data_IF_383556995492
#
_entry.id   IF_383556995492
#
_cell.length_a   1.000
_cell.length_b   1.000
_cell.length_c   1.000
_cell.angle_alpha   90.00
_cell.angle_beta   90.00
_cell.angle_gamma   90.00
#
_symmetry.space_group_name_H-M   'P 1'
#
loop_
_entity.id
_entity.type
_entity.pdbx_description
1 polymer ?
#
# COMPACT_ATOMS: atom_id res chain seq x y z
N UNK A 1 54.11 43.10 -3.04
CA UNK A 1 53.70 42.19 -4.18
C UNK A 1 52.73 41.52 -3.19
N UNK A 2 51.39 42.00 -3.58
CA UNK A 2 50.28 42.18 -3.01
C UNK A 2 49.11 41.91 -3.59
N UNK A 3 48.23 40.93 -3.06
CA UNK A 3 46.91 40.31 -3.24
C UNK A 3 46.17 40.59 -4.32
N UNK A 4 46.42 40.02 -5.19
CA UNK A 4 45.70 39.52 -6.31
C UNK A 4 45.99 38.22 -5.90
N UNK A 5 45.53 36.87 -5.66
CA UNK A 5 45.44 35.84 -5.46
C UNK A 5 44.36 35.53 -5.05
N UNK A 6 44.06 36.58 -3.86
CA UNK A 6 42.45 36.38 -2.64
C UNK A 6 41.80 36.84 -3.34
N UNK A 7 41.82 38.26 -4.37
CA UNK A 7 40.59 38.95 -4.92
C UNK A 7 39.99 37.49 -6.13
N UNK A 8 40.94 36.97 -6.54
CA UNK A 8 40.35 35.51 -7.61
C UNK A 8 39.53 34.66 -7.19
N UNK A 9 40.05 34.47 -5.78
CA UNK A 9 39.26 33.12 -5.50
C UNK A 9 38.09 33.86 -4.52
N UNK A 10 38.24 34.96 -4.27
CA UNK A 10 36.64 35.41 -3.69
C UNK A 10 35.86 35.82 -5.10
N UNK A 11 36.44 36.11 -6.11
CA UNK A 11 35.30 35.96 -7.39
C UNK A 11 34.80 34.77 -7.87
N UNK A 12 35.84 34.02 -7.75
CA UNK A 12 35.34 32.46 -8.28
C UNK A 12 34.55 31.72 -7.18
N UNK A 13 34.45 31.95 -5.98
CA UNK A 13 33.45 31.08 -4.92
C UNK A 13 31.81 32.11 -5.25
N UNK A 14 32.10 33.55 -5.91
CA UNK A 14 30.41 34.26 -5.66
C UNK A 14 30.25 33.42 -7.07
N UNK A 15 30.42 33.21 -8.50
CA UNK A 15 30.31 32.48 -9.86
C UNK A 15 29.75 31.51 -9.28
N UNK A 16 30.11 30.71 -8.86
CA UNK A 16 29.58 29.49 -8.49
C UNK A 16 28.35 29.41 -7.87
N UNK A 17 27.70 30.26 -7.20
CA UNK A 17 26.48 30.42 -6.16
C UNK A 17 25.17 30.79 -7.08
N UNK A 18 25.76 31.03 -8.80
CA UNK A 18 24.51 31.92 -9.27
C UNK A 18 24.03 30.89 -10.27
N UNK A 19 23.79 29.34 -10.19
CA UNK A 19 23.64 28.19 -10.94
C UNK A 19 22.52 27.52 -10.25
N UNK A 20 21.82 27.95 -9.11
CA UNK A 20 21.10 27.17 -9.00
C UNK A 20 19.25 27.56 -10.12
N UNK A 21 19.63 26.58 -11.31
CA UNK A 21 19.33 26.29 -12.44
C UNK A 21 17.95 25.85 -11.75
N UNK A 22 16.90 26.20 -12.23
CA UNK A 22 15.70 25.87 -11.68
C UNK A 22 15.26 24.24 -12.37
N UNK A 23 15.60 23.68 -11.94
CA UNK A 23 15.54 21.46 -12.55
C UNK A 23 14.56 21.94 -12.82
N UNK A 24 13.73 22.08 -13.94
CA UNK A 24 12.87 21.99 -14.49
C UNK A 24 12.64 20.02 -14.47
N UNK A 25 12.06 19.23 -13.47
CA UNK A 25 11.33 18.58 -13.68
C UNK A 25 11.31 17.56 -14.90
N UNK A 26 11.83 17.61 -15.66
CA UNK A 26 11.43 16.69 -16.74
C UNK A 26 11.00 15.28 -16.21
N UNK A 27 9.92 14.87 -16.15
CA UNK A 27 8.76 14.37 -15.69
C UNK A 27 9.58 12.80 -16.94
N UNK A 28 10.30 11.68 -16.85
CA UNK A 28 10.84 11.10 -17.61
C UNK A 28 9.60 9.90 -18.28
N UNK A 29 9.46 9.92 -19.02
CA UNK A 29 8.18 9.39 -20.51
C UNK A 29 7.87 8.04 -19.29
N UNK A 30 8.61 7.24 -18.61
CA UNK A 30 8.56 6.10 -18.07
C UNK A 30 7.40 6.25 -17.16
N UNK A 31 7.90 7.52 -15.98
CA UNK A 31 7.30 7.71 -15.35
C UNK A 31 5.58 8.31 -15.47
N UNK A 32 5.34 8.82 -16.33
CA UNK A 32 4.50 9.14 -16.94
C UNK A 32 3.47 8.26 -17.38
N UNK A 33 3.85 7.37 -18.09
CA UNK A 33 3.12 5.91 -18.11
C UNK A 33 2.75 4.99 -17.04
N UNK A 34 3.73 4.93 -16.07
CA UNK A 34 3.66 4.34 -14.88
C UNK A 34 2.64 4.91 -14.24
N UNK A 35 2.60 6.33 -13.90
CA UNK A 35 1.67 7.05 -13.22
C UNK A 35 0.64 7.23 -14.11
N UNK A 36 0.14 7.09 -15.04
CA UNK A 36 -1.36 6.55 -15.96
C UNK A 36 -1.66 5.77 -16.10
N UNK A 37 -0.85 4.29 -15.68
CA UNK A 37 -1.39 3.54 -15.80
C UNK A 37 -1.47 3.07 -14.24
N UNK A 38 -1.14 3.44 -13.52
CA UNK A 38 -1.61 3.25 -11.99
C UNK A 38 -2.79 4.11 -11.68
N UNK A 39 -3.05 5.46 -12.49
CA UNK A 39 -4.42 6.08 -11.90
C UNK A 39 -5.68 5.35 -12.78
N UNK A 40 -5.65 5.07 -14.17
CA UNK A 40 -6.17 4.37 -14.66
C UNK A 40 -6.71 3.11 -13.99
N UNK A 41 -5.73 2.22 -13.33
CA UNK A 41 -6.06 0.88 -11.91
C UNK A 41 -6.91 1.71 -11.08
N UNK A 42 -6.46 2.55 -10.34
CA UNK A 42 -7.10 3.47 -8.97
C UNK A 42 -8.45 3.73 -9.37
N UNK A 43 -8.47 4.14 -10.82
CA UNK A 43 -10.21 4.87 -10.99
C UNK A 43 -10.76 3.72 -11.49
N UNK A 44 -10.05 2.69 -12.13
CA UNK A 44 -11.32 1.61 -12.35
C UNK A 44 -11.34 0.72 -11.32
N UNK A 45 -11.06 0.82 -10.16
CA UNK A 45 -10.96 -0.37 -9.06
C UNK A 45 -12.30 0.74 -7.71
N UNK A 46 -12.03 2.12 -8.29
CA UNK A 46 -13.15 3.39 -7.41
C UNK A 46 -14.37 3.30 -8.09
N UNK A 47 -14.50 3.17 -9.13
CA UNK A 47 -15.32 3.16 -10.52
C UNK A 47 -16.38 1.76 -11.10
N UNK A 48 -15.50 0.52 -9.59
CA UNK A 48 -15.62 -0.88 -10.03
C UNK A 48 -17.49 -1.26 -10.35
N UNK A 49 -17.89 -0.35 -9.46
CA UNK A 49 -19.90 -0.34 -9.52
C UNK A 49 -20.28 -0.10 -10.61
N UNK A 50 -19.84 0.61 -11.45
CA UNK A 50 -19.93 2.17 -12.18
C UNK A 50 -19.52 0.77 -13.94
N UNK A 51 -18.79 0.33 -13.77
CA UNK A 51 -17.73 -0.22 -15.07
C UNK A 51 -17.83 -1.70 -15.30
N UNK A 52 -18.41 -2.23 -13.82
CA UNK A 52 -17.77 -3.91 -14.15
C UNK A 52 -19.65 -3.96 -14.20
N UNK A 53 -19.70 -4.78 -15.61
CA UNK A 53 -21.16 -5.15 -16.34
C UNK A 53 -21.52 -6.47 -15.36
N UNK A 54 -20.93 -7.37 -14.82
CA UNK A 54 -21.39 -7.87 -13.58
C UNK A 54 -21.12 -7.95 -12.47
N UNK A 55 -21.47 -8.41 -11.11
CA UNK A 55 -21.89 -8.55 -10.16
C UNK A 55 -20.76 -10.39 -9.46
N UNK A 56 -19.73 -9.88 -9.61
CA UNK A 56 -19.19 -11.20 -9.47
C UNK A 56 -18.79 -12.12 -8.14
N UNK A 57 -19.70 -11.81 -7.29
CA UNK A 57 -19.96 -11.84 -5.68
C UNK A 57 -21.17 -12.52 -5.21
N UNK A 58 -22.21 -12.09 -6.09
CA UNK A 58 -23.70 -12.05 -5.75
C UNK A 58 -24.22 -13.48 -6.33
N UNK A 59 -24.13 -14.25 -5.62
CA UNK A 59 -24.21 -15.50 -5.80
C UNK A 59 -25.96 -15.91 -6.93
N UNK A 60 -26.57 -14.88 -6.49
CA UNK A 60 -27.54 -15.06 -7.17
C UNK A 60 -27.94 -14.47 -8.89
N UNK A 61 -26.86 -13.65 -9.23
CA UNK A 61 -26.42 -13.67 -10.42
C UNK A 61 -25.42 -14.54 -11.16
N UNK A 62 -25.19 -15.45 -10.25
CA UNK A 62 -23.72 -16.38 -11.22
C UNK A 62 -24.60 -18.07 -11.98
N UNK A 63 -24.11 -18.31 -12.99
CA UNK A 63 -24.90 -18.91 -13.64
C UNK A 63 -23.93 -20.13 -13.59
N UNK A 64 -23.46 -21.61 -13.23
CA UNK A 64 -22.06 -22.18 -13.53
C UNK A 64 -22.41 -22.65 -14.82
N UNK A 65 -23.30 -22.63 -15.28
CA UNK A 65 -23.52 -22.33 -16.78
C UNK A 65 -22.61 -22.02 -17.42
N UNK A 66 -22.19 -21.17 -17.17
CA UNK A 66 -21.69 -20.05 -17.77
C UNK A 66 -20.18 -20.06 -17.46
N UNK A 67 -19.57 -21.14 -17.05
CA UNK A 67 -18.23 -21.17 -16.13
C UNK A 67 -17.33 -21.89 -17.89
N UNK A 68 -16.27 -20.86 -17.54
CA UNK A 68 -15.38 -21.16 -18.59
C UNK A 68 -15.67 -20.44 -19.77
N UNK A 69 -16.62 -19.98 -19.95
CA UNK A 69 -16.72 -19.19 -21.23
C UNK A 69 -15.64 -18.23 -21.77
N UNK A 70 -15.05 -18.91 -23.37
CA UNK A 70 -14.03 -18.14 -23.29
C UNK A 70 -14.07 -16.43 -23.84
N UNK A 71 -12.97 -15.47 -23.53
CA UNK A 71 -13.38 -14.07 -23.48
C UNK A 71 -13.73 -13.84 -25.07
N UNK A 72 -14.42 -12.63 -25.05
CA UNK A 72 -15.50 -11.87 -26.00
C UNK A 72 -16.45 -13.10 -26.85
N UNK A 73 -16.83 -14.04 -26.03
CA UNK A 73 -17.61 -14.77 -26.85
C UNK A 73 -19.23 -14.76 -26.02
N UNK A 74 -20.08 -15.18 -26.35
CA UNK A 74 -20.94 -14.84 -25.23
C UNK A 74 -21.55 -16.45 -25.41
N UNK A 75 -21.90 -16.63 -23.74
CA UNK A 75 -22.48 -18.08 -23.19
C UNK A 75 -23.22 -18.81 -24.35
N UNK A 76 -23.04 -19.97 -24.65
CA UNK A 76 -24.42 -20.48 -24.98
C UNK A 76 -25.45 -21.20 -24.48
N UNK A 77 -25.77 -20.79 -22.93
CA UNK A 77 -26.21 -20.96 -21.78
C UNK A 77 -27.18 -19.77 -21.80
N UNK A 78 -26.45 -18.69 -21.28
CA UNK A 78 -27.00 -17.59 -20.81
C UNK A 78 -27.28 -16.25 -22.28
N UNK A 79 -26.59 -16.63 -23.19
CA UNK A 79 -26.10 -15.46 -24.04
C UNK A 79 -25.40 -14.33 -23.57
N UNK A 80 -25.32 -14.38 -22.32
CA UNK A 80 -24.41 -13.42 -22.00
C UNK A 80 -23.27 -12.87 -22.40
N UNK A 81 -22.43 -12.25 -22.78
CA UNK A 81 -20.73 -11.55 -23.24
C UNK A 81 -20.05 -11.84 -21.95
N UNK A 82 -18.37 -11.92 -22.15
CA UNK A 82 -17.98 -11.90 -21.25
C UNK A 82 -16.34 -11.00 -21.58
N UNK A 83 -16.25 -9.91 -21.41
CA UNK A 83 -14.86 -9.67 -21.91
C UNK A 83 -13.52 -10.14 -21.82
N UNK A 84 -13.41 -10.74 -20.39
CA UNK A 84 -12.14 -11.46 -20.45
C UNK A 84 -12.77 -13.23 -20.24
N UNK A 85 -13.88 -13.65 -19.95
CA UNK A 85 -14.69 -14.77 -20.25
C UNK A 85 -14.98 -14.75 -18.64
N UNK A 86 -15.15 -16.03 -18.39
CA UNK A 86 -15.72 -16.71 -16.81
C UNK A 86 -14.72 -17.81 -16.19
N UNK A 87 -14.76 -17.78 -14.93
CA UNK A 87 -13.74 -18.71 -14.55
C UNK A 87 -14.58 -20.18 -14.22
N UNK A 88 -14.11 -21.26 -13.37
CA UNK A 88 -14.95 -22.22 -13.16
C UNK A 88 -16.47 -21.96 -12.42
N UNK A 89 -16.53 -21.11 -12.54
CA UNK A 89 -17.97 -21.00 -11.21
C UNK A 89 -18.75 -19.97 -11.88
N UNK A 90 -18.48 -19.72 -13.41
CA UNK A 90 -19.23 -18.92 -14.12
C UNK A 90 -18.81 -17.27 -13.92
N UNK A 91 -18.04 -16.78 -12.83
CA UNK A 91 -17.38 -15.46 -12.75
C UNK A 91 -17.34 -15.07 -13.79
N UNK A 92 -17.56 -13.42 -14.21
CA UNK A 92 -16.89 -12.84 -15.08
C UNK A 92 -15.12 -12.54 -14.47
N UNK A 93 -14.62 -12.65 -14.85
CA UNK A 93 -13.33 -12.19 -14.95
C UNK A 93 -12.95 -11.33 -14.61
N UNK A 94 -13.12 -9.96 -15.81
CA UNK A 94 -13.04 -8.35 -15.73
C UNK A 94 -13.71 -7.89 -14.45
N UNK A 95 -14.97 -8.50 -14.27
CA UNK A 95 -15.86 -7.74 -13.21
C UNK A 95 -15.28 -8.06 -11.72
N UNK A 96 -14.45 -9.21 -11.69
CA UNK A 96 -13.84 -9.83 -10.76
C UNK A 96 -12.51 -9.17 -10.51
N UNK A 97 -11.56 -8.84 -11.40
CA UNK A 97 -10.45 -7.68 -11.17
C UNK A 97 -10.81 -6.58 -10.76
N UNK A 98 -11.67 -5.91 -11.33
CA UNK A 98 -11.94 -4.54 -11.09
C UNK A 98 -12.69 -4.58 -9.19
N UNK A 99 -13.83 -5.62 -8.54
CA UNK A 99 -14.02 -5.42 -7.62
C UNK A 99 -12.68 -5.87 -6.42
N UNK A 100 -11.94 -7.12 -6.83
CA UNK A 100 -10.84 -7.37 -6.36
C UNK A 100 -9.56 -5.95 -5.89
N UNK A 101 -9.54 -5.41 -7.04
CA UNK A 101 -8.01 -3.99 -7.24
C UNK A 101 -9.12 -3.06 -6.02
N UNK A 102 -10.84 -2.93 -5.60
CA UNK A 102 -10.96 -2.03 -5.16
C UNK A 102 -10.85 -2.75 -3.51
N UNK A 103 -10.84 -4.00 -3.36
CA UNK A 103 -10.06 -4.37 -1.84
C UNK A 103 -8.87 -4.52 -1.59
N UNK A 104 -8.39 -4.73 -2.59
CA UNK A 104 -6.80 -5.11 -2.28
C UNK A 104 -6.33 -3.37 -2.10
N UNK A 105 -7.11 -2.09 -2.48
CA UNK A 105 -6.82 -0.57 -2.41
C UNK A 105 -7.20 -0.58 -0.92
N UNK A 106 -8.03 -0.98 -0.77
CA UNK A 106 -8.27 -0.74 0.67
C UNK A 106 -7.82 -1.18 1.56
N UNK A 107 -7.36 -2.54 1.72
CA UNK A 107 -6.70 -3.03 2.00
C UNK A 107 -5.30 -2.40 2.80
N UNK A 108 -4.45 -1.92 1.19
CA UNK A 108 -3.43 -1.37 1.18
C UNK A 108 -3.43 -0.18 2.31
N UNK A 109 -4.44 0.84 1.46
CA UNK A 109 -4.57 1.99 2.58
C UNK A 109 -4.88 1.99 3.58
N UNK A 110 -5.61 1.27 4.34
CA UNK A 110 -5.86 1.07 5.27
C UNK A 110 -4.98 0.46 6.05
N UNK A 111 -4.27 -0.53 6.00
CA UNK A 111 -2.86 -1.50 6.47
C UNK A 111 -1.96 -0.09 6.73
N UNK A 112 -1.50 0.47 5.73
CA UNK A 112 -0.27 1.88 5.95
C UNK A 112 -1.05 2.62 6.58
N UNK A 113 -1.90 3.48 6.61
CA UNK A 113 -2.44 4.10 7.68
C UNK A 113 -2.20 3.63 9.20
N UNK A 114 -2.81 2.45 9.64
CA UNK A 114 -2.55 1.83 10.52
C UNK A 114 -1.01 1.90 10.68
N UNK A 115 -0.05 1.05 10.05
CA UNK A 115 1.00 1.23 10.31
C UNK A 115 2.09 2.43 10.59
N UNK A 116 1.50 3.43 10.20
CA UNK A 116 1.57 5.19 10.50
C UNK A 116 1.44 5.39 11.18
N UNK A 117 0.55 5.18 11.96
CA UNK A 117 -0.33 5.75 12.73
C UNK A 117 1.14 5.15 14.18
N UNK A 118 1.04 4.26 14.48
CA UNK A 118 1.70 2.98 15.38
C UNK A 118 3.05 3.04 15.36
N UNK A 119 3.52 3.04 13.61
CA UNK A 119 5.31 3.67 13.73
C UNK A 119 5.50 5.12 14.08
N UNK A 120 5.10 6.00 13.41
CA UNK A 120 5.04 7.28 13.90
C UNK A 120 5.13 7.76 15.32
N UNK A 121 3.61 7.16 16.04
CA UNK A 121 3.86 7.51 17.34
C UNK A 121 4.88 6.48 18.30
N UNK A 122 5.33 5.56 17.80
CA UNK A 122 6.24 4.97 18.85
C UNK A 122 7.77 5.78 18.69
N UNK A 123 7.87 6.11 17.27
CA UNK A 123 9.27 6.59 16.53
C UNK A 123 9.00 7.89 16.95
N UNK A 124 7.63 9.00 17.63
CA UNK A 124 8.19 9.74 18.75
C UNK A 124 8.43 10.14 19.93
N UNK A 125 7.52 8.83 20.44
CA UNK A 125 8.13 8.85 21.65
C UNK A 125 9.64 8.62 21.73
N UNK A 126 9.76 7.47 21.70
CA UNK A 126 11.34 6.62 21.62
C UNK A 126 12.10 7.63 20.93
N UNK A 127 12.20 9.39 20.37
CA UNK A 127 12.58 10.47 19.84
C UNK A 127 13.12 11.14 20.89
N UNK A 128 11.42 11.63 21.65
CA UNK A 128 11.03 12.42 22.88
C UNK A 128 11.84 12.02 23.77
N UNK A 129 11.42 10.83 24.44
CA UNK A 129 11.93 10.26 25.58
C UNK A 129 13.27 9.74 25.79
N UNK A 130 13.60 9.03 24.57
CA UNK A 130 15.13 8.74 24.56
C UNK A 130 16.16 7.78 25.27
N UNK A 131 17.00 7.33 25.71
CA UNK A 131 17.52 6.74 26.84
C UNK A 131 17.12 5.16 26.80
N UNK A 132 16.25 4.60 27.99
CA UNK A 132 16.06 3.37 28.07
C UNK A 132 14.38 3.10 27.09
N UNK A 133 13.99 4.11 27.23
CA UNK A 133 12.19 3.88 26.30
C UNK A 133 12.69 4.18 24.44
N UNK A 134 14.10 4.89 24.20
CA UNK A 134 14.53 4.12 23.00
C UNK A 134 14.76 2.78 22.88
N UNK A 135 15.22 2.64 23.81
CA UNK A 135 16.20 1.12 23.60
C UNK A 135 15.34 0.16 23.67
N UNK A 136 14.27 0.00 24.37
CA UNK A 136 12.74 -0.56 24.59
C UNK A 136 11.99 -0.61 23.14
N UNK A 137 12.05 0.27 22.82
CA UNK A 137 10.73 0.12 21.65
C UNK A 137 11.46 -0.40 20.33
N UNK A 138 12.77 0.05 20.27
CA UNK A 138 13.80 -0.84 19.33
C UNK A 138 14.11 -2.14 19.22
N UNK A 139 14.40 -2.69 20.76
CA UNK A 139 14.54 -4.22 20.77
C UNK A 139 13.19 -4.68 20.54
N UNK A 140 12.08 -4.16 20.86
CA UNK A 140 10.86 -4.75 20.05
C UNK A 140 10.42 -4.90 18.82
N UNK A 141 10.90 -3.60 18.81
CA UNK A 141 11.16 -3.46 16.86
C UNK A 141 11.60 -4.73 15.82
N UNK A 142 13.01 -5.09 16.61
CA UNK A 142 13.98 -5.47 16.45
C UNK A 142 13.57 -7.20 16.87
N UNK A 143 13.07 -7.56 17.33
CA UNK A 143 12.47 -8.75 17.91
C UNK A 143 11.51 -8.96 17.04
N UNK A 144 10.77 -8.46 16.52
CA UNK A 144 9.27 -8.36 15.56
C UNK A 144 10.13 -9.03 13.86
N UNK A 145 11.23 -8.18 13.72
CA UNK A 145 11.69 -8.52 11.88
C UNK A 145 12.78 -9.66 11.83
N UNK A 146 12.50 -10.60 13.03
CA UNK A 146 13.01 -12.02 13.40
C UNK A 146 11.72 -12.69 12.97
N UNK A 147 10.74 -12.63 13.31
CA UNK A 147 9.43 -13.31 13.17
C UNK A 147 8.88 -13.25 11.32
N UNK A 148 8.71 -13.56 10.48
CA UNK A 148 8.03 -13.37 9.04
C UNK A 148 6.49 -13.09 9.58
N UNK A 149 6.47 -11.93 8.90
CA UNK A 149 5.26 -11.73 8.52
C UNK A 149 3.81 -12.32 8.04
N UNK A 150 4.17 -13.80 7.71
CA UNK A 150 3.47 -14.24 7.17
C UNK A 150 2.66 -14.94 8.50
N UNK A 151 3.52 -15.69 9.56
CA UNK A 151 3.31 -16.06 11.04
C UNK A 151 2.85 -15.28 12.08
N UNK A 152 2.76 -13.92 11.82
CA UNK A 152 1.94 -12.85 12.69
C UNK A 152 0.65 -12.48 12.14
N UNK A 153 0.79 -12.50 10.64
CA UNK A 153 -1.01 -12.61 10.38
C UNK A 153 -1.34 -13.90 10.36
N UNK A 154 -1.05 -14.93 10.27
CA UNK A 154 -1.81 -16.49 10.46
C UNK A 154 -2.31 -16.50 12.05
N UNK A 155 -1.34 -15.97 13.12
CA UNK A 155 -1.28 -15.69 14.69
C UNK A 155 -2.68 -15.54 14.75
N UNK A 156 -2.75 -14.11 14.43
CA UNK A 156 -3.70 -12.94 14.65
C UNK A 156 -5.15 -13.37 13.80
N UNK A 157 -4.88 -14.09 12.45
CA UNK A 157 -5.85 -14.95 12.50
C UNK A 157 -6.86 -16.13 13.06
N UNK A 158 -5.89 -16.84 13.42
CA UNK A 158 -6.31 -17.84 13.86
C UNK A 158 -6.01 -17.71 15.78
N UNK A 159 -5.89 -16.62 16.40
CA UNK A 159 -6.74 -16.17 17.79
C UNK A 159 -8.35 -15.70 17.58
N UNK A 160 -8.30 -14.82 16.71
CA UNK A 160 -9.26 -14.28 15.83
C UNK A 160 -10.76 -15.33 15.79
N UNK A 161 -10.82 -16.64 14.69
CA UNK A 161 -11.15 -17.19 14.23
C UNK A 161 -11.76 -18.21 15.94
N UNK A 162 -11.24 -18.02 16.97
CA UNK A 162 -11.91 -18.48 17.96
C UNK A 162 -12.42 -17.91 18.87
N UNK A 163 -12.57 -16.19 18.73
CA UNK A 163 -13.44 -15.35 19.42
C UNK A 163 -13.98 -14.90 18.75
N UNK A 164 -14.45 -14.79 17.44
CA UNK A 164 -15.02 -14.29 16.67
C UNK A 164 -16.47 -15.08 16.01
N UNK A 165 -18.04 -15.46 16.14
CA UNK A 165 -18.86 -16.20 15.99
C UNK A 165 -18.50 -16.62 14.43
N UNK A 166 -18.86 -17.46 13.70
CA UNK A 166 -18.80 -17.94 12.27
C UNK A 166 -19.45 -17.19 11.38
N UNK A 167 -21.09 -16.70 11.81
CA UNK A 167 -21.51 -15.72 10.85
C UNK A 167 -21.06 -13.94 10.89
N UNK A 168 -19.85 -13.81 11.39
CA UNK A 168 -19.20 -12.58 11.28
C UNK A 168 -17.64 -13.05 10.91
N UNK A 169 -17.07 -13.88 11.05
CA UNK A 169 -15.72 -14.10 10.56
C UNK A 169 -15.58 -13.80 8.79
N UNK A 170 -16.29 -13.83 7.92
CA UNK A 170 -16.10 -13.20 6.62
C UNK A 170 -16.00 -11.38 6.55
N UNK A 171 -16.76 -10.98 7.46
CA UNK A 171 -16.77 -9.24 7.75
C UNK A 171 -15.59 -8.93 8.49
N UNK A 172 -15.12 -9.98 9.37
CA UNK A 172 -13.81 -9.13 10.17
C UNK A 172 -12.84 -9.73 9.59
N UNK A 173 -12.77 -10.57 8.38
CA UNK A 173 -11.56 -11.03 7.87
C UNK A 173 -10.66 -10.09 7.02
N UNK A 174 -11.48 -9.21 6.34
CA UNK A 174 -11.06 -7.68 5.87
C UNK A 174 -10.24 -6.77 7.20
N UNK A 175 -11.05 -6.77 8.41
CA UNK A 175 -10.17 -6.26 9.44
C UNK A 175 -9.18 -6.54 9.88
N UNK A 176 -8.98 -7.92 10.63
CA UNK A 176 -8.15 -8.41 10.68
C UNK A 176 -6.88 -8.42 9.90
N UNK A 177 -7.09 -8.77 8.49
CA UNK A 177 -5.89 -8.14 7.61
C UNK A 177 -4.90 -7.18 7.48
N UNK A 178 -6.08 -6.11 7.57
CA UNK A 178 -5.51 -4.62 7.69
C UNK A 178 -4.83 -4.29 8.59
N UNK A 179 -5.39 -5.24 9.66
CA UNK A 179 -4.70 -4.73 11.35
C UNK A 179 -3.42 -5.67 11.71
N UNK A 180 -3.24 -6.61 10.86
CA UNK A 180 -2.00 -7.67 10.73
C UNK A 180 -0.59 -7.28 9.71
N UNK A 181 -1.28 -6.44 8.61
CA UNK A 181 -0.51 -5.99 7.83
C UNK A 181 -0.09 -4.76 8.27
N UNK A 182 -0.67 -4.27 9.14
CA UNK A 182 -0.48 -3.27 9.92
C UNK A 182 0.40 -3.17 11.07
N UNK A 183 -0.14 -3.92 12.02
CA UNK A 183 1.04 -4.53 13.01
C UNK A 183 2.51 -4.59 12.62
N UNK A 184 2.74 -5.50 11.16
CA UNK A 184 3.72 -6.09 10.61
C UNK A 184 4.81 -4.70 10.46
N UNK A 185 4.08 -3.76 9.84
CA UNK A 185 4.81 -3.01 9.27
C UNK A 185 5.40 -1.45 10.17
N UNK A 186 4.69 -1.45 10.89
CA UNK A 186 5.01 -0.06 11.82
C UNK A 186 6.25 0.35 12.05
N UNK A 187 7.10 -0.67 11.88
CA UNK A 187 8.57 -0.18 12.30
C UNK A 187 9.39 0.31 11.08
N UNK A 188 8.70 0.52 9.81
CA UNK A 188 9.48 1.14 8.80
C UNK A 188 9.25 2.43 8.87
N UNK A 189 8.46 2.75 9.94
CA UNK A 189 7.73 4.16 9.80
C UNK A 189 8.40 4.54 11.26
N UNK A 190 8.57 3.83 12.41
CA UNK A 190 8.57 4.07 13.62
C UNK A 190 10.83 4.32 13.62
N UNK A 191 11.34 3.92 12.39
CA UNK A 191 13.00 4.27 11.72
C UNK A 191 12.82 5.64 11.25
N UNK A 192 11.78 5.88 10.62
CA UNK A 192 11.84 7.34 9.86
C UNK A 192 12.05 8.77 10.36
N UNK A 193 11.50 8.59 11.65
CA UNK A 193 11.20 9.78 12.20
C UNK A 193 12.69 10.08 12.89
N UNK A 194 13.30 11.48 12.78
CA UNK A 194 14.34 11.60 13.22
C UNK A 194 14.53 11.65 14.84
N UNK A 195 15.53 11.25 15.04
CA UNK A 195 16.06 10.96 16.90
C UNK A 195 16.45 12.32 17.14
N UNK A 196 16.56 13.32 16.55
CA UNK A 196 17.39 14.60 16.92
C UNK A 196 16.73 15.31 17.69
N UNK A 197 15.74 15.46 18.08
CA UNK A 197 14.56 15.98 19.59
C UNK A 197 15.47 15.79 20.84
N UNK A 198 16.39 14.96 21.15
CA UNK A 198 16.23 14.89 22.27
C UNK A 198 18.17 14.89 22.83
N UNK A 199 18.78 16.01 21.81
CA UNK A 199 19.80 16.45 21.94
C UNK A 199 20.18 18.01 22.22
N UNK A 200 19.23 18.44 22.56
CA UNK A 200 19.17 19.78 22.96
C UNK A 200 18.73 20.16 24.70
N UNK A 201 19.40 19.67 25.64
CA UNK A 201 19.60 19.71 26.39
C UNK A 201 20.39 19.30 27.91
#
# INVERSE_FOLDING_TARGET
MTDTSLLRLATKSRLSRSQSGKKRWRIAPLTTLAATLAGVLILGAVFAPLVAPHTPFDPSTLDLMDGLTPPLQASAFTGNSFLMGTDHQGRDIFSSILYGSRISLLVAFSATFVSLLIGVSAGLISGYRGGITDAVIMRIADAQLTFPTILIALLIFGFAQRLIPPAQQETAAVWLLIFAIGLSNWLQFARTVPRSAGRAA
#
